data_IF_160382201248
#
_entry.id   IF_160382201248
#
_cell.length_a   1.000
_cell.length_b   1.000
_cell.length_c   1.000
_cell.angle_alpha   90.00
_cell.angle_beta   90.00
_cell.angle_gamma   90.00
#
_symmetry.space_group_name_H-M   'P 1'
#
loop_
_entity.id
_entity.type
_entity.pdbx_description
1 polymer ?
#
# COMPACT_ATOMS: atom_id res chain seq x y z
N UNK A 1 -4.04 -4.92 -9.05
CA UNK A 1 -4.86 -5.63 -8.55
C UNK A 1 -5.95 -5.28 -7.71
N UNK A 2 -5.50 -4.44 -6.76
CA UNK A 2 -6.71 -3.54 -5.76
C UNK A 2 -7.48 -3.15 -6.59
N UNK A 3 -8.09 -2.27 -7.76
CA UNK A 3 -8.68 -1.80 -8.07
C UNK A 3 -9.93 -2.51 -8.70
N UNK A 4 -9.28 -3.71 -9.24
CA UNK A 4 -9.83 -4.61 -10.15
C UNK A 4 -10.64 -5.76 -8.94
N UNK A 5 -10.22 -5.94 -7.58
CA UNK A 5 -10.47 -6.51 -6.98
C UNK A 5 -11.49 -5.33 -6.22
N UNK A 6 -11.57 -4.26 -5.47
CA UNK A 6 -12.22 -3.72 -5.19
C UNK A 6 -13.97 -3.65 -6.14
N UNK A 7 -13.60 -3.47 -7.72
CA UNK A 7 -15.00 -3.60 -8.10
C UNK A 7 -15.45 -4.78 -8.35
N UNK A 8 -14.56 -5.95 -7.86
CA UNK A 8 -15.47 -7.29 -8.09
C UNK A 8 -16.53 -7.41 -6.89
N UNK A 9 -15.71 -6.96 -5.55
CA UNK A 9 -16.75 -6.71 -3.95
C UNK A 9 -17.69 -5.83 -4.73
N UNK A 10 -17.28 -4.54 -5.47
CA UNK A 10 -18.94 -3.68 -5.22
C UNK A 10 -19.72 -4.03 -6.06
N UNK A 11 -19.25 -5.00 -6.74
CA UNK A 11 -20.82 -5.67 -7.50
C UNK A 11 -21.77 -5.81 -6.31
N UNK A 12 -21.73 -6.54 -5.04
CA UNK A 12 -22.22 -7.08 -4.38
C UNK A 12 -22.80 -6.33 -2.76
N UNK A 13 -21.21 -5.67 -2.82
CA UNK A 13 -21.09 -4.73 -1.45
C UNK A 13 -21.77 -3.35 -1.80
N UNK A 14 -22.31 -2.51 -1.08
CA UNK A 14 -22.82 -1.21 -0.83
C UNK A 14 -20.79 -0.49 -0.70
N UNK A 15 -19.94 -0.86 0.14
CA UNK A 15 -18.54 -0.33 0.46
C UNK A 15 -17.87 -2.00 0.85
N UNK A 16 -16.60 -0.91 0.01
CA UNK A 16 -15.82 -2.24 0.29
C UNK A 16 -14.16 -1.54 1.02
N UNK A 17 -13.79 -1.74 1.62
CA UNK A 17 -12.04 -1.43 2.34
C UNK A 17 -11.42 -2.30 1.86
N UNK A 18 -10.39 -2.18 1.23
CA UNK A 18 -8.98 -2.51 0.91
C UNK A 18 -8.03 -2.55 1.92
N UNK A 19 -7.32 -3.14 2.48
CA UNK A 19 -6.61 -3.44 3.51
C UNK A 19 -5.07 -4.17 2.82
N UNK A 20 -4.18 -4.25 3.48
CA UNK A 20 -2.97 -4.62 2.90
C UNK A 20 -2.64 -5.91 4.17
N UNK A 21 -2.16 -6.95 3.59
CA UNK A 21 -2.36 -8.39 4.66
C UNK A 21 -1.40 -8.11 6.05
N UNK A 22 -0.37 -7.25 5.68
CA UNK A 22 0.44 -6.84 6.75
C UNK A 22 -0.03 -5.36 8.00
N UNK A 23 -1.15 -5.55 7.86
CA UNK A 23 -2.07 -4.73 8.48
C UNK A 23 -3.06 -5.48 9.61
N UNK A 24 -2.61 -4.90 10.84
CA UNK A 24 -3.66 -5.24 11.88
C UNK A 24 -4.98 -4.50 12.89
N UNK A 25 -6.19 -5.02 12.84
CA UNK A 25 -6.99 -4.54 13.19
C UNK A 25 -7.03 -4.25 14.84
N UNK A 26 -6.94 -3.04 15.57
CA UNK A 26 -7.05 -3.14 17.00
C UNK A 26 -8.39 -2.78 17.77
N UNK A 27 -9.05 -1.95 17.20
CA UNK A 27 -10.76 -1.39 17.28
C UNK A 27 -11.42 -1.35 15.42
N UNK A 28 -12.69 -1.08 16.26
CA UNK A 28 -13.86 -1.31 15.07
C UNK A 28 -13.82 -0.06 13.98
N UNK A 29 -13.60 -0.30 12.87
CA UNK A 29 -13.78 0.86 11.43
C UNK A 29 -14.93 1.35 11.61
N UNK A 30 -16.22 0.95 11.82
CA UNK A 30 -17.18 1.87 11.79
C UNK A 30 -17.14 3.00 11.25
N UNK A 31 -16.69 3.70 12.04
CA UNK A 31 -16.77 5.26 11.36
C UNK A 31 -15.93 5.49 10.09
N UNK A 32 -14.99 4.66 9.84
CA UNK A 32 -14.53 5.45 8.29
C UNK A 32 -15.11 4.31 7.24
N UNK A 33 -15.77 3.34 7.55
CA UNK A 33 -17.36 2.77 6.76
C UNK A 33 -18.10 4.09 6.10
N UNK A 34 -18.68 4.65 7.95
CA UNK A 34 -19.61 5.83 7.71
C UNK A 34 -18.99 7.24 6.53
N UNK A 35 -17.93 7.20 6.93
CA UNK A 35 -17.57 8.30 6.11
C UNK A 35 -17.14 7.53 4.43
N UNK A 36 -16.84 6.63 4.05
CA UNK A 36 -16.55 5.94 2.97
C UNK A 36 -17.97 5.87 2.14
N UNK A 37 -19.08 5.11 2.91
CA UNK A 37 -20.81 5.39 2.59
C UNK A 37 -20.84 7.01 2.29
N UNK A 38 -20.81 7.84 3.11
CA UNK A 38 -21.25 9.39 2.62
C UNK A 38 -20.15 9.92 1.55
N UNK A 39 -18.98 9.42 1.41
CA UNK A 39 -17.66 10.39 0.55
C UNK A 39 -17.69 9.47 -0.89
N UNK A 40 -17.93 8.69 -0.67
CA UNK A 40 -17.82 7.25 -1.70
C UNK A 40 -16.50 6.55 -2.00
N UNK A 41 -15.72 7.34 -1.41
CA UNK A 41 -14.38 7.01 -1.37
C UNK A 41 -13.50 7.48 0.23
N UNK A 42 -12.91 6.99 0.70
CA UNK A 42 -12.01 7.10 1.66
C UNK A 42 -10.45 6.92 2.00
N UNK A 43 -9.69 7.92 2.16
CA UNK A 43 -7.90 7.76 2.26
C UNK A 43 -7.29 7.77 3.55
N UNK A 44 -6.11 6.97 3.83
CA UNK A 44 -5.27 7.78 4.68
C UNK A 44 -4.30 8.33 4.40
N UNK A 45 -3.72 9.57 4.65
CA UNK A 45 -2.13 10.68 4.49
C UNK A 45 -1.25 9.68 5.05
N UNK A 46 -0.14 9.80 4.83
CA UNK A 46 1.68 9.34 5.37
C UNK A 46 1.62 10.21 6.51
N UNK A 47 1.27 11.56 6.94
CA UNK A 47 1.35 12.46 7.57
C UNK A 47 0.65 13.04 7.80
N UNK A 48 0.16 13.36 8.81
CA UNK A 48 -1.06 14.66 9.42
C UNK A 48 -0.30 16.44 9.93
N UNK A 49 1.07 15.81 9.89
CA UNK A 49 1.54 17.47 10.32
C UNK A 49 3.06 17.31 9.59
N UNK A 50 3.51 18.38 9.17
CA UNK A 50 5.03 18.93 8.61
C UNK A 50 5.13 18.16 9.49
N UNK A 51 6.67 17.29 8.75
CA UNK A 51 7.87 16.73 9.30
C UNK A 51 9.16 17.51 9.57
N UNK A 52 9.48 17.69 10.52
CA UNK A 52 11.01 18.44 10.75
C UNK A 52 11.90 17.68 9.38
N UNK A 53 12.48 18.98 8.97
CA UNK A 53 13.80 18.99 8.45
C UNK A 53 15.47 18.97 8.78
N UNK A 54 15.19 17.99 9.41
CA UNK A 54 16.33 17.44 10.50
C UNK A 54 17.22 16.54 10.02
N UNK A 55 17.35 15.81 8.92
CA UNK A 55 18.16 14.71 8.16
C UNK A 55 17.64 13.18 8.76
N UNK A 56 16.38 13.06 9.57
CA UNK A 56 15.76 11.87 9.61
C UNK A 56 14.98 11.03 8.84
N UNK A 57 14.93 10.51 8.55
CA UNK A 57 13.77 9.86 7.60
C UNK A 57 12.52 9.08 8.17
N UNK A 58 11.49 8.95 7.85
CA UNK A 58 11.04 9.31 6.49
C UNK A 58 10.81 11.21 6.58
N UNK A 59 11.13 11.28 5.33
CA UNK A 59 11.02 13.04 4.93
C UNK A 59 10.11 13.11 3.98
N UNK A 60 9.05 14.48 4.23
CA UNK A 60 8.43 15.29 3.26
C UNK A 60 8.36 14.39 1.93
N UNK A 61 9.77 15.27 1.41
CA UNK A 61 10.31 14.47 0.05
C UNK A 61 10.46 13.16 -0.23
N UNK A 62 10.86 12.61 0.73
CA UNK A 62 10.52 10.68 0.66
C UNK A 62 9.02 10.20 0.22
N UNK A 63 7.90 10.99 1.22
CA UNK A 63 6.61 10.70 1.11
C UNK A 63 5.87 11.90 -0.32
N UNK A 64 6.48 12.34 -0.75
CA UNK A 64 6.24 13.10 -1.95
C UNK A 64 6.38 12.51 -3.22
N UNK A 65 7.60 11.71 -3.01
CA UNK A 65 7.95 10.84 -4.14
C UNK A 65 7.53 9.19 -4.16
N UNK A 66 6.83 8.99 -2.86
CA UNK A 66 6.47 7.55 -2.64
C UNK A 66 4.55 7.77 -3.07
N UNK A 67 4.26 9.28 -2.75
CA UNK A 67 2.77 9.33 -2.76
C UNK A 67 2.17 9.86 -1.72
N UNK A 68 1.22 10.86 -1.23
CA UNK A 68 1.09 11.28 -0.31
C UNK A 68 -0.22 10.60 0.79
N UNK A 69 -0.76 9.60 -0.30
CA UNK A 69 -1.18 8.83 0.75
C UNK A 69 -1.04 7.11 0.93
N UNK A 70 -1.12 6.41 1.86
CA UNK A 70 -0.63 4.86 1.75
C UNK A 70 -1.99 4.21 1.70
N UNK A 71 -1.52 3.19 0.56
CA UNK A 71 -2.72 2.12 0.17
C UNK A 71 -2.45 1.21 0.97
N UNK A 72 -2.25 1.20 1.85
CA UNK A 72 -2.37 -0.10 2.82
C UNK A 72 -3.64 -0.01 3.39
N UNK A 73 -4.39 0.93 3.13
CA UNK A 73 -6.10 1.20 3.42
C UNK A 73 -6.77 2.17 2.06
N UNK A 74 -7.20 1.53 1.46
CA UNK A 74 -8.35 2.45 1.10
C UNK A 74 -10.21 1.77 1.35
N UNK A 75 -10.81 2.82 1.21
CA UNK A 75 -12.30 2.56 1.18
C UNK A 75 -12.84 3.23 0.16
N UNK A 76 -14.12 2.14 -0.70
CA UNK A 76 -14.64 2.69 -1.38
C UNK A 76 -15.74 2.46 -1.58
N UNK A 77 -17.24 2.91 -1.47
CA UNK A 77 -18.62 2.72 -1.77
C UNK A 77 -18.87 2.85 -3.67
N UNK A 78 -20.19 2.20 -3.77
CA UNK A 78 -20.82 2.44 -4.72
C UNK A 78 -20.69 3.72 -5.98
N UNK A 79 -20.56 4.63 -4.80
CA UNK A 79 -20.60 6.04 -5.71
C UNK A 79 -19.48 6.51 -6.20
N UNK A 80 -18.32 5.93 -5.54
CA UNK A 80 -16.74 5.62 -6.20
C UNK A 80 -16.59 4.62 -7.16
N UNK A 81 -17.57 4.19 -7.54
CA UNK A 81 -17.12 3.37 -9.34
C UNK A 81 -16.56 3.75 -9.98
N UNK A 82 -16.81 5.41 -10.58
CA UNK A 82 -15.93 6.01 -11.63
C UNK A 82 -14.12 5.85 -10.96
N UNK A 83 -14.24 6.56 -9.73
CA UNK A 83 -12.66 6.20 -9.39
C UNK A 83 -12.12 5.26 -9.98
N UNK A 84 -12.78 3.89 -9.13
CA UNK A 84 -12.30 2.56 -9.74
C UNK A 84 -11.72 2.38 -10.78
N UNK A 85 -12.75 2.44 -11.60
CA UNK A 85 -12.78 2.09 -13.14
C UNK A 85 -11.33 3.23 -14.03
N UNK A 86 -11.24 4.53 -13.73
CA UNK A 86 -10.41 5.68 -13.72
C UNK A 86 -8.94 5.07 -13.04
N UNK A 87 -8.65 4.47 -11.83
CA UNK A 87 -7.69 4.08 -11.28
C UNK A 87 -7.31 2.60 -12.22
N UNK A 88 -7.78 2.00 -12.39
CA UNK A 88 -7.70 0.54 -13.13
C UNK A 88 -7.18 0.58 -14.28
N UNK A 89 -7.56 2.10 -15.02
CA UNK A 89 -7.22 1.98 -16.62
C UNK A 89 -5.42 2.35 -15.93
N UNK A 90 -5.38 3.33 -15.09
CA UNK A 90 -3.77 3.99 -15.01
C UNK A 90 -2.88 3.02 -14.66
N UNK A 91 -3.43 1.81 -13.83
CA UNK A 91 -2.57 1.06 -13.41
C UNK A 91 -2.51 -0.58 -14.09
N UNK A 92 -3.32 -0.52 -15.24
CA UNK A 92 -2.81 -1.17 -16.07
C UNK A 92 -1.28 -1.09 -16.99
N UNK A 93 -0.83 -0.02 -17.20
CA UNK A 93 0.70 -0.14 -17.72
C UNK A 93 1.55 0.90 -16.43
N UNK A 94 1.04 1.36 -15.12
CA UNK A 94 2.30 2.35 -14.52
C UNK A 94 1.89 1.67 -13.35
N UNK A 95 1.50 0.45 -12.88
CA UNK A 95 1.77 0.02 -11.39
C UNK A 95 3.34 -0.30 -11.49
N UNK A 96 4.00 0.13 -11.90
CA UNK A 96 5.64 0.26 -11.19
C UNK A 96 6.30 0.97 -10.44
N UNK A 97 7.24 0.65 -10.14
CA UNK A 97 8.62 1.69 -9.42
C UNK A 97 9.18 2.13 -10.49
N UNK A 98 9.26 3.37 -10.55
CA UNK A 98 9.69 4.15 -11.92
C UNK A 98 10.11 5.47 -10.83
N UNK A 99 10.86 6.42 -10.26
CA UNK A 99 10.94 7.50 -10.04
C UNK A 99 11.43 8.56 -11.28
N UNK A 100 12.38 8.30 -12.18
CA UNK A 100 12.58 9.08 -13.40
C UNK A 100 11.12 9.01 -14.12
N UNK A 101 9.95 8.59 -14.01
CA UNK A 101 8.66 9.61 -14.51
C UNK A 101 7.89 9.09 -13.78
N UNK A 102 8.09 9.46 -12.04
CA UNK A 102 7.36 9.35 -10.86
C UNK A 102 6.13 8.86 -11.00
N UNK A 103 6.63 7.20 -11.14
CA UNK A 103 5.39 6.42 -10.95
C UNK A 103 6.10 5.59 -9.62
N UNK A 104 4.75 5.06 -8.80
CA UNK A 104 5.25 4.74 -7.38
C UNK A 104 4.24 3.50 -6.83
N UNK A 105 4.23 2.26 -7.67
CA UNK A 105 3.16 1.02 -7.62
C UNK A 105 2.30 1.96 -8.09
N UNK A 106 1.32 1.33 -7.33
CA UNK A 106 -0.56 1.74 -7.31
C UNK A 106 -1.09 3.35 -6.88
N UNK A 107 -0.09 3.41 -5.47
CA UNK A 107 -0.27 4.49 -4.92
C UNK A 107 -0.06 6.11 -5.46
N UNK A 108 0.71 6.65 -6.31
CA UNK A 108 1.16 7.50 -6.87
C UNK A 108 -0.11 8.44 -7.35
N UNK A 109 -0.73 7.46 -8.16
CA UNK A 109 -1.65 7.75 -9.01
C UNK A 109 -2.51 8.26 -7.73
N UNK A 110 -3.17 8.09 -6.83
CA UNK A 110 -3.43 8.68 -5.90
C UNK A 110 -4.10 10.09 -5.42
N UNK A 111 -2.82 10.80 -5.75
CA UNK A 111 -2.40 12.26 -5.35
C UNK A 111 -3.20 12.56 -6.40
N UNK A 112 -3.48 12.47 -7.61
CA UNK A 112 -4.33 13.01 -8.88
C UNK A 112 -6.12 12.93 -8.63
N UNK A 113 -5.84 11.59 -7.77
CA UNK A 113 -7.73 11.46 -7.39
C UNK A 113 -8.16 12.65 -6.75
N UNK A 114 -7.59 13.22 -6.00
CA UNK A 114 -7.93 13.55 -5.09
C UNK A 114 -8.80 15.29 -5.62
N UNK A 115 -8.44 16.33 -6.52
CA UNK A 115 -9.00 17.25 -7.22
C UNK A 115 -10.30 16.58 -8.22
N UNK A 116 -10.21 15.33 -8.24
CA UNK A 116 -10.93 15.09 -9.79
C UNK A 116 -12.44 14.03 -8.72
N UNK A 117 -12.04 13.41 -7.65
CA UNK A 117 -12.93 12.57 -7.12
C UNK A 117 -13.43 12.94 -6.02
N UNK A 118 -12.36 13.85 -5.27
CA UNK A 118 -12.71 14.44 -4.20
C UNK A 118 -13.18 13.69 -2.94
N UNK A 119 -12.20 12.59 -2.65
CA UNK A 119 -12.11 11.78 -1.47
C UNK A 119 -12.16 11.91 -0.06
N UNK A 120 -12.89 11.32 0.83
CA UNK A 120 -12.86 11.50 2.04
C UNK A 120 -11.47 11.71 2.69
N UNK A 121 -10.80 12.47 3.49
CA UNK A 121 -9.12 12.26 4.23
C UNK A 121 -9.17 11.86 5.84
N UNK A 122 -9.02 10.73 6.02
CA UNK A 122 -9.64 10.27 7.10
C UNK A 122 -7.92 11.79 8.10
N UNK A 123 -8.31 12.22 8.60
CA UNK A 123 -7.71 12.89 9.57
C UNK A 123 -7.02 12.48 11.02
N UNK A 124 -7.70 11.64 11.51
CA UNK A 124 -7.50 10.91 12.51
C UNK A 124 -6.33 10.65 12.96
N UNK A 125 -5.43 10.30 13.68
CA UNK A 125 -4.01 9.94 13.93
C UNK A 125 -3.86 8.63 14.34
N UNK A 126 -4.90 7.48 14.91
CA UNK A 126 -5.34 6.30 14.95
C UNK A 126 -5.46 5.49 14.05
N UNK A 127 -5.73 5.91 12.49
CA UNK A 127 -5.65 5.16 11.33
C UNK A 127 -4.48 4.71 10.68
N UNK A 128 -3.96 3.98 9.83
CA UNK A 128 -3.59 3.39 8.92
C UNK A 128 -1.38 4.24 9.84
N UNK A 129 -1.40 3.61 11.53
CA UNK A 129 0.34 4.15 12.44
C UNK A 129 0.83 3.16 11.43
N UNK A 130 2.10 3.54 11.29
CA UNK A 130 2.93 3.03 10.88
C UNK A 130 4.34 3.60 10.70
N UNK A 131 5.56 2.59 10.68
CA UNK A 131 7.04 3.52 10.77
C UNK A 131 7.12 4.82 10.03
N UNK A 132 6.72 5.15 9.29
CA UNK A 132 6.53 6.58 8.73
C UNK A 132 5.98 7.61 9.39
N UNK A 133 5.14 7.23 10.42
CA UNK A 133 4.46 8.57 10.71
C UNK A 133 4.89 8.11 12.71
N UNK A 134 5.20 7.15 12.80
CA UNK A 134 5.44 6.87 14.49
C UNK A 134 5.47 8.47 15.33
N UNK A 135 6.86 8.81 14.78
CA UNK A 135 7.10 10.65 15.44
C UNK A 135 6.08 11.52 15.92
N UNK A 136 5.01 11.46 14.77
CA UNK A 136 3.68 12.04 14.74
C UNK A 136 2.11 11.21 15.86
N UNK A 137 2.26 10.08 16.07
CA UNK A 137 1.79 9.30 16.05
C UNK A 137 2.25 8.64 17.45
N UNK A 138 2.32 8.70 18.42
CA UNK A 138 2.91 7.85 20.01
C UNK A 138 1.87 7.28 20.36
N UNK A 139 2.15 6.01 20.39
CA UNK A 139 1.34 4.98 20.34
C UNK A 139 1.56 4.55 22.39
N UNK A 140 0.68 4.43 23.40
CA UNK A 140 -0.01 4.33 24.49
C UNK A 140 -0.66 3.22 24.72
N UNK A 141 -0.48 2.49 25.90
CA UNK A 141 -1.42 1.55 25.92
C UNK A 141 -1.82 1.94 27.64
N UNK A 142 -3.13 1.71 27.62
CA UNK A 142 -3.89 2.18 28.72
C UNK A 142 -5.39 0.95 29.10
N UNK A 143 -5.36 0.19 29.89
CA UNK A 143 -6.12 -1.04 30.47
C UNK A 143 -6.03 -2.39 29.59
N UNK A 144 -5.00 -2.30 28.91
CA UNK A 144 -4.57 -3.53 27.64
C UNK A 144 -4.93 -2.97 26.38
N UNK A 145 -5.51 -1.63 25.72
CA UNK A 145 -5.55 -1.06 24.56
C UNK A 145 -5.01 -0.82 24.57
N UNK A 146 -4.17 -0.35 22.91
CA UNK A 146 -3.62 0.44 22.34
C UNK A 146 -4.48 1.75 22.27
N UNK A 147 -3.40 2.84 22.27
CA UNK A 147 -4.37 3.88 22.23
C UNK A 147 -2.93 5.12 21.11
N UNK A 148 -3.93 6.39 20.17
CA UNK A 148 -2.88 7.50 19.88
C UNK A 148 -3.86 8.63 20.51
N UNK A 149 -2.90 9.31 21.51
CA UNK A 149 -3.45 10.48 21.49
C UNK A 149 -4.38 9.90 22.64
N UNK A 150 -5.97 10.17 22.41
CA UNK A 150 -7.11 9.90 23.04
C UNK A 150 -8.25 9.22 22.49
N UNK A 151 -7.60 8.77 21.14
CA UNK A 151 -8.47 7.82 20.34
C UNK A 151 -7.31 6.19 20.55
N UNK A 152 -8.80 5.22 20.62
CA UNK A 152 -8.07 4.33 19.99
C UNK A 152 -7.36 3.60 18.97
N UNK A 153 -6.63 3.18 18.85
CA UNK A 153 -5.40 2.62 17.53
C UNK A 153 -6.60 2.21 16.95
N UNK A 154 -7.13 2.28 15.40
CA UNK A 154 -7.39 1.56 14.96
C UNK A 154 -7.05 0.52 13.67
N UNK A 155 -5.73 0.94 13.24
CA UNK A 155 -5.27 0.04 12.48
C UNK A 155 -3.90 0.30 12.25
N UNK A 156 -2.84 -0.42 12.65
CA UNK A 156 -1.20 -0.75 12.31
C UNK A 156 -0.78 -1.13 11.46
N UNK A 157 0.01 -0.58 10.35
CA UNK A 157 0.43 -0.73 8.98
C UNK A 157 1.94 -1.73 9.80
N UNK A 158 2.27 -3.14 9.36
CA UNK A 158 3.63 -3.62 10.07
C UNK A 158 4.49 -3.40 8.48
N UNK A 159 4.24 -2.40 7.81
CA UNK A 159 5.00 -2.19 6.58
C UNK A 159 6.04 -2.67 6.43
N UNK A 160 6.91 -4.13 5.75
CA UNK A 160 7.92 -4.40 6.30
C UNK A 160 9.08 -5.12 7.28
N UNK A 161 7.43 -5.44 7.89
CA UNK A 161 8.24 -5.68 9.49
C UNK A 161 8.47 -7.00 9.02
N UNK A 162 9.31 -7.47 9.82
CA UNK A 162 10.37 -9.03 9.41
C UNK A 162 10.17 -9.72 10.76
N UNK A 163 9.40 -10.55 11.33
CA UNK A 163 9.21 -11.24 12.87
C UNK A 163 10.89 -11.95 13.26
N UNK A 164 12.11 -12.56 12.05
CA UNK A 164 12.83 -12.98 12.60
C UNK A 164 14.08 -12.05 13.04
N UNK A 165 13.76 -10.34 12.31
CA UNK A 165 14.31 -9.63 13.18
C UNK A 165 14.03 -8.24 13.76
N UNK A 166 13.41 -8.85 15.24
CA UNK A 166 12.64 -8.14 15.61
C UNK A 166 12.63 -6.60 16.42
N UNK A 167 13.96 -6.37 16.67
CA UNK A 167 14.47 -5.49 17.04
C UNK A 167 14.95 -4.13 15.62
N UNK A 168 13.74 -4.58 14.38
CA UNK A 168 13.75 -3.82 13.66
C UNK A 168 12.62 -3.45 13.23
N UNK A 169 12.12 -2.03 12.95
CA UNK A 169 10.44 -1.99 12.99
C UNK A 169 10.32 -2.01 11.72
N UNK A 170 10.95 -1.63 10.43
CA UNK A 170 10.74 -2.61 9.37
C UNK A 170 11.91 -2.46 7.90
N UNK A 171 11.79 -3.10 7.31
CA UNK A 171 13.34 -3.31 6.39
C UNK A 171 13.51 -2.32 5.45
N UNK A 172 12.38 -1.06 5.39
CA UNK A 172 12.58 0.27 4.31
C UNK A 172 13.38 1.13 5.58
N UNK A 173 13.08 0.84 6.83
CA UNK A 173 13.78 2.15 7.76
C UNK A 173 15.01 2.15 6.83
N UNK A 174 15.37 4.21 7.27
CA UNK A 174 16.83 4.11 6.77
C UNK A 174 17.64 4.31 7.61
N UNK A 175 18.57 4.36 7.47
CA UNK A 175 19.75 4.27 8.65
C UNK A 175 19.74 5.54 9.64
N UNK A 176 19.07 6.44 9.22
CA UNK A 176 18.19 7.62 10.14
C UNK A 176 17.13 7.62 10.64
N UNK A 177 16.56 7.08 11.52
CA UNK A 177 15.40 6.28 11.54
C UNK A 177 14.58 7.82 12.81
N UNK A 178 13.03 8.01 12.36
CA UNK A 178 12.76 9.07 13.15
C UNK A 178 12.78 8.15 14.75
N UNK A 179 12.33 7.31 14.87
CA UNK A 179 11.88 6.22 15.90
C UNK A 179 12.67 4.90 15.60
N UNK A 180 12.63 4.72 17.39
CA UNK A 180 13.69 3.06 17.43
C UNK A 180 12.86 2.10 18.57
N UNK A 181 12.41 0.77 18.18
CA UNK A 181 11.68 0.22 19.44
C UNK A 181 12.38 0.33 20.64
N UNK A 182 14.17 0.28 20.66
CA UNK A 182 14.65 0.34 22.17
C UNK A 182 14.18 1.91 22.87
N UNK A 183 13.71 2.86 22.56
CA UNK A 183 13.13 4.42 23.13
C UNK A 183 11.95 3.88 23.33
N UNK A 184 10.89 3.09 22.80
CA UNK A 184 9.21 2.81 22.98
C UNK A 184 9.40 1.93 23.48
N UNK A 185 9.02 1.56 24.88
CA UNK A 185 8.60 -0.06 25.20
C UNK A 185 7.45 -0.82 24.80
N UNK A 186 6.43 0.83 24.40
CA UNK A 186 4.89 -0.01 24.22
C UNK A 186 4.84 -0.01 23.12
N UNK A 187 5.55 0.68 22.32
CA UNK A 187 5.32 -0.35 20.87
C UNK A 187 6.75 -1.37 20.56
N UNK A 188 7.55 -1.46 21.51
CA UNK A 188 8.33 -2.80 21.13
C UNK A 188 7.05 -3.80 21.16
N UNK A 189 6.29 -3.66 22.31
CA UNK A 189 5.19 -4.96 23.09
C UNK A 189 4.28 -5.02 21.43
N UNK A 190 4.13 -3.93 21.26
CA UNK A 190 2.99 -3.78 19.85
C UNK A 190 4.11 -4.82 18.38
N UNK A 191 5.23 -4.93 18.73
CA UNK A 191 5.58 -5.52 17.36
C UNK A 191 5.97 -6.86 17.84
N UNK A 192 6.12 -6.97 19.32
CA UNK A 192 6.64 -8.82 19.69
C UNK A 192 5.09 -8.90 19.85
N UNK A 193 4.34 -8.63 20.28
CA UNK A 193 2.61 -9.37 19.96
C UNK A 193 2.06 -9.44 18.78
N UNK A 194 2.53 -8.83 17.49
CA UNK A 194 2.20 -9.02 16.31
C UNK A 194 3.14 -10.00 15.13
N UNK A 195 4.17 -9.95 15.86
CA UNK A 195 5.32 -10.82 15.83
C UNK A 195 5.54 -12.25 15.96
N UNK A 196 4.71 -12.54 17.33
CA UNK A 196 4.40 -13.79 17.55
C UNK A 196 2.83 -14.46 17.36
N UNK A 197 2.19 -13.64 16.92
CA UNK A 197 0.96 -14.18 15.39
C UNK A 197 1.69 -14.14 14.51
N UNK A 198 2.35 -13.64 13.58
CA UNK A 198 2.96 -13.92 12.12
C UNK A 198 3.54 -15.65 12.75
N UNK A 199 4.31 -15.52 13.58
CA UNK A 199 5.07 -16.63 13.66
C UNK A 199 4.56 -17.77 14.08
N UNK A 200 3.58 -17.93 14.96
CA UNK A 200 2.52 -18.93 14.86
C UNK A 200 2.00 -19.69 14.11
N UNK A 201 1.40 -18.72 12.45
CA UNK A 201 1.12 -18.73 11.17
C UNK A 201 2.28 -19.42 10.39
N UNK A 202 3.41 -18.78 10.46
CA UNK A 202 4.43 -19.41 9.96
C UNK A 202 4.76 -20.80 9.55
N UNK A 203 5.39 -21.04 8.42
CA UNK A 203 5.64 -22.41 8.27
C UNK A 203 4.60 -23.65 7.58
N UNK A 204 2.98 -23.27 7.81
CA UNK A 204 2.66 -23.74 6.92
C UNK A 204 2.75 -24.26 5.20
N UNK A 205 1.92 -25.39 4.73
CA UNK A 205 2.37 -25.38 3.71
C UNK A 205 2.01 -24.73 2.50
N UNK A 206 1.87 -23.64 2.76
CA UNK A 206 0.89 -22.21 1.62
C UNK A 206 2.66 -21.40 1.62
N UNK A 207 3.33 -21.31 2.78
CA UNK A 207 4.25 -20.58 2.78
C UNK A 207 5.55 -21.07 1.28
N UNK A 208 5.32 -22.32 1.08
CA UNK A 208 6.44 -22.66 -0.10
C UNK A 208 5.69 -22.52 -1.38
N UNK A 209 4.92 -21.76 -1.49
CA UNK A 209 3.68 -21.96 -2.98
C UNK A 209 5.21 -20.94 -3.57
N UNK A 210 4.71 -21.30 -5.14
CA UNK A 210 6.15 -20.59 -5.98
C UNK A 210 5.04 -19.76 -6.33
N UNK A 211 5.65 -18.46 -6.72
CA UNK A 211 4.40 -17.46 -7.56
C UNK A 211 4.33 -17.74 -8.85
N UNK A 212 3.05 -18.64 -9.50
CA UNK A 212 3.21 -18.92 -10.40
C UNK A 212 2.86 -17.62 -12.06
N UNK A 213 3.01 -17.00 -11.58
CA UNK A 213 3.21 -15.58 -12.36
C UNK A 213 4.79 -15.07 -12.42
N UNK A 214 5.81 -15.90 -11.78
CA UNK A 214 7.10 -15.59 -12.62
C UNK A 214 7.23 -15.74 -13.34
N UNK A 215 7.05 -16.89 -14.40
CA UNK A 215 7.41 -17.19 -15.39
C UNK A 215 6.41 -16.99 -16.49
N UNK A 216 6.83 -16.53 -17.93
CA UNK A 216 5.71 -16.68 -18.71
C UNK A 216 5.36 -17.97 -19.48
N UNK A 217 6.41 -18.59 -19.57
CA UNK A 217 6.58 -19.89 -19.82
C UNK A 217 7.65 -21.13 -19.37
N UNK A 218 7.23 -22.35 -18.99
CA UNK A 218 8.53 -22.79 -18.88
C UNK A 218 9.84 -22.36 -19.04
N UNK A 219 10.52 -22.22 -18.27
CA UNK A 219 12.10 -21.92 -18.35
C UNK A 219 12.54 -20.48 -19.08
N UNK A 220 11.04 -19.73 -18.81
CA UNK A 220 11.34 -18.12 -19.19
C UNK A 220 11.11 -17.44 -18.44
N UNK A 221 11.88 -16.78 -17.19
CA UNK A 221 11.53 -16.05 -16.01
C UNK A 221 11.68 -14.28 -16.60
N UNK A 222 10.29 -14.14 -15.97
CA UNK A 222 9.59 -12.59 -16.09
C UNK A 222 10.77 -12.03 -15.59
N UNK A 223 11.68 -11.03 -15.80
CA UNK A 223 12.52 -10.54 -15.01
C UNK A 223 12.12 -8.92 -15.29
N UNK A 224 12.57 -8.70 -13.83
CA UNK A 224 12.00 -6.98 -14.21
C UNK A 224 12.75 -6.32 -15.64
N UNK A 225 13.61 -6.28 -16.07
CA UNK A 225 13.98 -5.82 -17.51
C UNK A 225 12.76 -6.36 -18.24
N UNK A 226 12.62 -7.35 -18.39
CA UNK A 226 11.34 -8.09 -19.77
C UNK A 226 10.23 -7.26 -19.11
N UNK A 227 9.73 -7.24 -17.96
CA UNK A 227 8.43 -6.44 -17.73
C UNK A 227 8.61 -5.03 -17.84
N UNK A 228 9.43 -4.73 -18.06
CA UNK A 228 9.54 -2.80 -18.73
C UNK A 228 9.67 -2.95 -20.12
N UNK A 229 10.65 -3.67 -20.57
CA UNK A 229 10.53 -3.80 -22.52
C UNK A 229 9.31 -4.23 -22.91
N UNK A 230 8.15 -4.87 -21.99
CA UNK A 230 6.90 -5.62 -22.33
C UNK A 230 5.85 -4.14 -22.11
N UNK A 231 5.62 -3.36 -21.44
CA UNK A 231 5.28 -2.41 -21.52
C UNK A 231 5.60 -1.27 -22.27
N UNK A 232 7.10 -1.36 -22.17
CA UNK A 232 7.06 0.19 -23.30
C UNK A 232 6.50 0.34 -24.66
N UNK A 233 6.63 -1.14 -25.22
CA UNK A 233 5.80 -1.86 -26.43
C UNK A 233 4.57 -1.88 -26.24
N UNK A 234 3.56 -2.07 -25.39
CA UNK A 234 2.64 -1.47 -24.93
C UNK A 234 1.92 0.50 -24.94
N UNK A 235 2.97 0.76 -24.33
CA UNK A 235 2.76 2.15 -24.65
C UNK A 235 2.65 2.65 -25.66
N UNK A 236 4.30 2.35 -26.34
CA UNK A 236 3.98 2.66 -28.33
C UNK A 236 2.70 2.23 -28.82
N UNK A 237 2.39 1.24 -28.71
CA UNK A 237 1.35 0.75 -29.11
C UNK A 237 -0.16 1.44 -28.97
N UNK A 238 -0.12 1.54 -27.47
CA UNK A 238 -1.21 2.56 -26.99
C UNK A 238 -1.71 4.13 -28.05
N UNK A 239 -0.15 4.35 -28.00
CA UNK A 239 0.53 5.91 -28.69
C UNK A 239 0.15 5.82 -30.36
N UNK A 240 -0.12 4.38 -30.91
CA UNK A 240 -0.50 4.44 -32.75
C UNK A 240 0.60 4.89 -32.82
N UNK A 241 2.01 4.56 -32.30
CA UNK A 241 3.60 4.74 -33.16
C UNK A 241 3.95 3.02 -32.89
N UNK A 242 3.48 1.81 -32.81
CA UNK A 242 4.06 0.37 -32.69
C UNK A 242 2.57 -0.47 -33.38
N UNK A 243 3.27 -1.20 -33.75
CA UNK A 243 2.89 -3.13 -34.45
C UNK A 243 1.70 -3.04 -32.75
N UNK A 244 0.45 -3.61 -33.28
CA UNK A 244 -0.72 -3.95 -32.47
C UNK A 244 -0.02 -5.16 -31.59
N UNK A 245 0.06 -5.23 -30.39
CA UNK A 245 0.13 -6.08 -29.30
C UNK A 245 0.27 -7.56 -29.61
N UNK A 246 -0.76 -7.70 -30.29
CA UNK A 246 -1.83 -9.16 -30.34
C UNK A 246 -0.77 -9.87 -31.75
N UNK A 247 -0.09 -9.08 -32.87
CA UNK A 247 1.13 -9.18 -33.62
C UNK A 247 2.58 -9.26 -32.91
N UNK A 248 2.68 -8.83 -31.59
CA UNK A 248 4.46 -9.18 -31.54
C UNK A 248 4.01 -10.87 -30.05
N UNK A 249 3.52 -10.79 -29.97
CA UNK A 249 3.08 -12.00 -29.14
C UNK A 249 3.33 -13.60 -30.18
N UNK A 250 3.20 -13.68 -31.31
CA UNK A 250 3.62 -14.73 -32.52
C UNK A 250 5.62 -14.19 -32.44
N UNK A 251 5.63 -13.13 -32.54
CA UNK A 251 7.52 -12.84 -32.62
C UNK A 251 8.04 -13.39 -31.41
N UNK A 252 8.18 -13.43 -30.49
CA UNK A 252 8.50 -13.93 -29.29
C UNK A 252 8.44 -15.23 -29.07
N UNK A 253 7.72 -15.84 -29.56
CA UNK A 253 6.94 -17.49 -29.84
C UNK A 253 8.26 -18.12 -30.81
N UNK A 254 8.49 -17.32 -32.10
CA UNK A 254 9.54 -17.73 -33.07
C UNK A 254 10.74 -17.81 -32.69
N UNK A 255 11.56 -16.79 -31.93
CA UNK A 255 12.87 -16.37 -31.46
C UNK A 255 12.86 -17.22 -30.73
N UNK A 256 12.59 -18.16 -29.40
CA UNK A 256 12.79 -18.59 -28.70
C UNK A 256 12.73 -20.68 -29.10
#
# INVERSE_FOLDING_TARGET
IKPFALRHFLADFECVLYIDPDVEIYAPLDPIVEATVEHGISLTPHCLQPIARDGAEPSEIGIMAAGIFNLGYIGVARQGSAFVEWWAERLRRDSIVDPANHLFTDQRWIDISVPIFRPYIEASPAYNVAYWNLDQRPIERRDGVYFVGDEPLRFFHFSGYEPDKPHWISRHQPSTPRVRLSDHPVLAQLFDEYGARVLAVAGTEDSNLEYGWAQAFPGLELTAPIRRAFRDDLLLADAGQGEPATQRHHRLHVAA
#
